data_IF_493937539989
#
_entry.id   IF_493937539989
#
_cell.length_a   1.000
_cell.length_b   1.000
_cell.length_c   1.000
_cell.angle_alpha   90.00
_cell.angle_beta   90.00
_cell.angle_gamma   90.00
#
_symmetry.space_group_name_H-M   'P 1'
#
loop_
_entity.id
_entity.type
_entity.pdbx_description
1 polymer ?
#
# COMPACT_ATOMS: atom_id res chain seq x y z
N UNK A 1 -7.62 -20.55 -4.16
CA UNK A 1 -6.25 -20.88 -3.39
C UNK A 1 -5.90 -19.74 -2.07
N UNK A 2 -6.62 -19.75 -1.22
CA UNK A 2 -6.70 -18.81 0.24
C UNK A 2 -5.11 -19.25 0.54
N UNK A 3 -4.03 -17.99 0.78
CA UNK A 3 -2.95 -18.31 1.49
C UNK A 3 -3.38 -17.57 2.93
N UNK A 4 -4.02 -17.48 4.11
CA UNK A 4 -4.71 -17.16 5.28
C UNK A 4 -3.53 -16.68 6.03
N UNK A 5 -2.62 -17.08 5.85
CA UNK A 5 -1.37 -16.91 7.14
C UNK A 5 0.11 -16.91 6.27
N UNK A 6 0.32 -17.11 4.65
CA UNK A 6 1.47 -16.73 3.74
C UNK A 6 1.87 -15.38 3.37
N UNK A 7 2.81 -15.11 3.48
CA UNK A 7 3.31 -14.07 2.67
C UNK A 7 3.41 -14.05 1.25
N UNK A 8 2.88 -14.49 0.78
CA UNK A 8 2.93 -14.86 -0.79
C UNK A 8 2.68 -13.48 -2.02
N UNK A 9 3.03 -13.32 -2.99
CA UNK A 9 2.97 -12.26 -3.84
C UNK A 9 3.23 -11.11 -3.23
N UNK A 10 4.09 -10.76 -2.59
CA UNK A 10 4.39 -9.15 -2.12
C UNK A 10 5.44 -8.51 -2.65
N UNK A 11 4.90 -7.42 -3.44
CA UNK A 11 6.24 -6.56 -3.68
C UNK A 11 6.87 -5.41 -2.90
N UNK A 12 8.33 -4.87 -3.53
CA UNK A 12 8.81 -3.68 -3.04
C UNK A 12 8.27 -2.68 -3.27
N UNK A 13 7.86 -1.62 -2.81
CA UNK A 13 7.51 0.05 -2.96
C UNK A 13 8.21 0.63 -2.32
N UNK A 14 9.09 1.68 -3.16
CA UNK A 14 10.02 2.21 -2.89
C UNK A 14 8.77 4.00 -2.42
N UNK A 15 8.88 3.70 -0.65
CA UNK A 15 8.40 5.60 -0.54
C UNK A 15 8.80 6.49 -1.03
N UNK A 16 9.91 6.98 -0.73
CA UNK A 16 10.48 8.05 -2.19
C UNK A 16 11.12 7.47 -3.24
N UNK A 17 10.46 7.65 -4.23
CA UNK A 17 10.53 6.75 -5.74
C UNK A 17 12.23 6.56 -6.14
N UNK A 18 12.67 5.57 -6.31
CA UNK A 18 14.40 5.80 -6.88
C UNK A 18 14.82 6.67 -8.03
N UNK A 19 14.08 6.85 -8.85
CA UNK A 19 13.71 8.05 -10.02
C UNK A 19 14.03 9.22 -9.54
N UNK A 20 13.64 9.55 -8.77
CA UNK A 20 13.32 11.05 -7.83
C UNK A 20 14.38 10.63 -6.47
N UNK A 21 15.78 10.54 -6.46
CA UNK A 21 16.30 10.33 -5.69
C UNK A 21 16.53 9.24 -4.25
N UNK A 22 15.50 8.39 -4.37
CA UNK A 22 15.04 7.72 -3.18
C UNK A 22 15.83 6.94 -2.65
N UNK A 23 16.57 6.86 -1.66
CA UNK A 23 17.62 5.34 -0.79
C UNK A 23 16.87 4.32 -1.44
N UNK A 24 17.96 3.09 -1.78
CA UNK A 24 16.88 1.71 -1.88
C UNK A 24 17.67 0.71 -0.44
N UNK A 25 17.18 1.28 0.69
CA UNK A 25 17.32 0.80 2.22
C UNK A 25 15.70 0.26 2.61
N UNK A 26 15.82 -0.82 3.22
CA UNK A 26 14.45 -1.32 4.30
C UNK A 26 13.40 0.12 4.17
N UNK A 27 14.08 1.01 5.35
CA UNK A 27 13.25 2.31 5.67
C UNK A 27 12.17 3.00 4.66
N UNK A 28 12.82 2.96 3.40
CA UNK A 28 12.34 3.26 2.72
C UNK A 28 11.24 2.39 1.47
N UNK A 29 11.08 1.60 2.01
CA UNK A 29 10.72 0.31 1.77
C UNK A 29 9.26 -0.05 2.40
N UNK A 30 8.48 -0.35 1.67
CA UNK A 30 6.41 -1.31 1.84
C UNK A 30 6.74 -2.05 1.02
N UNK A 31 5.89 -3.69 2.00
CA UNK A 31 5.26 -4.55 1.06
C UNK A 31 4.23 -4.80 0.90
N UNK A 32 3.80 -4.52 -0.23
CA UNK A 32 2.42 -4.74 -0.74
C UNK A 32 2.09 -5.56 -1.52
N UNK A 33 0.43 -5.77 -1.76
CA UNK A 33 0.33 -6.65 -2.96
C UNK A 33 0.45 -5.91 -3.87
N UNK A 34 0.22 -6.50 -5.74
CA UNK A 34 0.45 -5.59 -6.71
C UNK A 34 -0.64 -4.67 -6.81
N UNK A 35 -1.66 -4.95 -6.56
CA UNK A 35 -2.68 -3.64 -6.97
C UNK A 35 -2.58 -2.57 -5.96
N UNK A 36 -2.45 -2.78 -4.54
CA UNK A 36 -1.78 -1.64 -4.15
C UNK A 36 -0.33 -0.89 -3.85
N UNK A 37 0.51 -1.76 -4.68
CA UNK A 37 1.67 -0.88 -4.86
C UNK A 37 1.28 -0.60 -6.01
N UNK A 38 0.87 -0.63 -7.59
CA UNK A 38 0.28 0.36 -8.59
C UNK A 38 -0.40 1.54 -8.02
N UNK A 39 -1.06 1.04 -7.17
CA UNK A 39 -1.69 2.31 -6.47
C UNK A 39 -0.81 3.30 -5.13
N UNK A 40 -0.02 2.98 -5.12
CA UNK A 40 0.86 3.35 -4.10
C UNK A 40 1.74 4.53 -5.25
N UNK A 41 1.87 3.74 -6.11
CA UNK A 41 3.49 4.22 -7.24
C UNK A 41 2.18 5.74 -8.44
N UNK A 42 0.87 5.57 -8.18
CA UNK A 42 0.39 6.69 -8.51
C UNK A 42 -0.26 7.91 -7.69
N UNK A 43 0.12 7.75 -6.50
CA UNK A 43 -0.89 8.40 -5.29
C UNK A 43 -2.27 8.47 -5.26
N UNK A 44 -2.93 7.19 -6.06
CA UNK A 44 -3.98 6.97 -5.12
C UNK A 44 -4.28 6.40 -4.01
N UNK A 45 -3.09 6.31 -3.11
CA UNK A 45 -3.15 5.62 -1.91
C UNK A 45 -1.70 6.31 -2.07
N UNK A 46 -1.66 6.69 -0.28
CA UNK A 46 -0.33 6.81 0.86
C UNK A 46 -0.26 6.54 2.56
N UNK A 47 0.19 6.41 2.91
CA UNK A 47 0.62 6.71 4.47
C UNK A 47 0.51 7.86 5.40
N UNK A 48 -0.27 8.43 6.28
CA UNK A 48 0.07 9.36 7.13
C UNK A 48 1.67 9.65 7.97
N UNK A 49 1.58 10.41 8.96
CA UNK A 49 2.60 10.15 9.69
C UNK A 49 2.38 9.15 11.25
N UNK A 50 1.39 8.69 11.35
CA UNK A 50 1.11 7.90 12.13
C UNK A 50 1.04 6.13 11.75
N UNK A 51 1.11 6.51 9.95
CA UNK A 51 1.14 5.10 9.63
C UNK A 51 -0.33 4.75 9.31
N UNK A 52 -1.44 5.36 9.11
CA UNK A 52 -3.08 5.27 8.40
C UNK A 52 -2.63 5.57 6.93
N UNK A 53 -3.56 4.64 6.33
CA UNK A 53 -3.96 4.84 5.13
C UNK A 53 -4.68 6.14 4.54
N UNK A 54 -3.95 6.55 3.49
CA UNK A 54 -4.81 7.98 2.87
C UNK A 54 -5.29 7.33 1.66
N UNK A 55 -6.53 7.59 1.53
CA UNK A 55 -7.08 7.35 0.39
C UNK A 55 -7.28 8.69 -0.40
N UNK A 56 -7.15 9.09 -2.11
CA UNK A 56 -6.69 10.25 -2.71
C UNK A 56 -8.16 10.38 -3.09
N UNK A 57 -8.77 11.62 -3.06
CA UNK A 57 -10.39 11.96 -3.57
C UNK A 57 -10.46 11.92 -4.60
N UNK A 58 -9.47 11.99 -5.34
CA UNK A 58 -9.32 11.06 -7.11
C UNK A 58 -9.96 9.92 -7.50
N UNK A 59 -9.50 8.93 -6.45
CA UNK A 59 -10.11 8.14 -6.69
C UNK A 59 -11.89 7.90 -6.59
N UNK A 60 -12.19 6.71 -7.72
CA UNK A 60 -13.54 6.70 -8.25
C UNK A 60 -13.90 5.48 -8.79
N UNK A 61 -15.14 4.66 -8.18
CA UNK A 61 -15.45 3.27 -9.60
C UNK A 61 -16.40 2.61 -8.53
N UNK A 62 -16.82 1.41 -8.75
CA UNK A 62 -18.01 0.79 -8.15
C UNK A 62 -17.70 -0.08 -6.99
N UNK A 63 -18.46 -0.61 -6.52
CA UNK A 63 -18.22 -1.19 -5.00
C UNK A 63 -16.77 -2.24 -4.93
N UNK A 64 -16.41 -2.41 -5.62
CA UNK A 64 -15.16 -3.00 -5.79
C UNK A 64 -13.71 -1.95 -5.60
N UNK A 65 -14.08 -1.28 -5.76
CA UNK A 65 -13.24 0.07 -5.20
C UNK A 65 -13.37 0.52 -3.78
N UNK A 66 -14.59 0.55 -3.32
CA UNK A 66 -15.17 0.62 -1.95
C UNK A 66 -14.03 -0.36 -1.22
N UNK A 67 -14.12 -1.79 -1.75
CA UNK A 67 -13.61 -2.67 -0.67
C UNK A 67 -12.34 -2.84 -0.77
N UNK A 68 -11.33 -2.20 -2.07
CA UNK A 68 -9.81 -2.38 -2.20
C UNK A 68 -9.42 -1.11 -1.97
N UNK A 69 -10.22 0.19 -1.47
CA UNK A 69 -9.53 1.68 -1.07
C UNK A 69 -10.18 1.55 -0.19
N UNK A 70 -11.22 2.39 0.09
CA UNK A 70 -11.96 3.04 1.12
C UNK A 70 -12.71 2.44 2.01
N UNK A 71 -12.85 1.32 2.20
CA UNK A 71 -12.45 0.30 3.67
C UNK A 71 -11.74 0.90 4.14
N UNK A 72 -10.65 0.93 3.56
CA UNK A 72 -9.15 1.19 4.50
C UNK A 72 -8.65 2.26 5.09
N UNK A 73 -9.61 3.57 4.03
CA UNK A 73 -9.14 4.72 4.42
C UNK A 73 -9.25 5.14 6.26
N UNK A 74 -7.71 5.25 6.66
CA UNK A 74 -7.71 6.03 7.92
C UNK A 74 -7.73 4.85 9.39
N UNK A 75 -7.45 3.43 8.15
CA UNK A 75 -7.06 2.64 9.10
C UNK A 75 -5.68 2.37 9.32
N UNK A 76 -5.13 1.82 10.21
CA UNK A 76 -3.66 1.54 10.33
C UNK A 76 -3.32 0.37 9.41
N UNK A 77 -1.54 1.08 8.97
CA UNK A 77 -1.43 0.11 7.75
C UNK A 77 -0.69 -1.15 8.71
N UNK A 78 -1.15 -2.13 8.68
CA UNK A 78 -1.23 -3.87 9.05
C UNK A 78 0.28 -3.85 8.33
N UNK A 79 1.19 -3.79 9.17
CA UNK A 79 2.33 -5.13 8.20
C UNK A 79 2.24 -6.04 8.89
N UNK A 80 1.94 -7.52 7.73
CA UNK A 80 2.24 -8.58 8.17
C UNK A 80 3.03 -8.94 9.29
N UNK A 81 2.24 -9.30 10.82
CA UNK A 81 3.36 -9.15 11.49
C UNK A 81 3.49 -10.36 11.40
N UNK A 82 5.23 -10.55 11.25
CA UNK A 82 5.32 -11.83 10.94
C UNK A 82 5.21 -12.94 11.85
N UNK A 83 4.80 -14.14 11.43
CA UNK A 83 5.30 -15.26 11.99
C UNK A 83 6.30 -15.94 12.41
#
# INVERSE_FOLDING_TARGET
>A
MRHDDTTVALEAAHIKWKQHGGPCEIPNGLALCAIHHKAFDKGSIGLDENMRVLVSDAVNGGGIVERLFWDFDGENYCVAAGA
#
